data_IF_024808413163
#
_entry.id   IF_024808413163
#
_cell.length_a   1.000
_cell.length_b   1.000
_cell.length_c   1.000
_cell.angle_alpha   90.00
_cell.angle_beta   90.00
_cell.angle_gamma   90.00
#
_symmetry.space_group_name_H-M   'P 1'
#
loop_
_entity.id
_entity.type
_entity.pdbx_description
1 polymer ?
#
# COMPACT_ATOMS: atom_id res chain seq x y z
N UNK A 1 -9.94 18.29 -59.09
CA UNK A 1 -9.13 17.45 -58.14
C UNK A 1 -9.74 18.03 -57.20
N UNK A 2 -10.65 16.96 -56.28
CA UNK A 2 -11.70 16.35 -55.55
C UNK A 2 -11.99 17.00 -54.20
N UNK A 3 -12.62 17.96 -53.62
CA UNK A 3 -13.28 18.04 -52.78
C UNK A 3 -12.80 16.38 -51.70
N UNK A 4 -13.12 15.77 -52.04
CA UNK A 4 -13.39 14.37 -51.11
C UNK A 4 -11.94 14.30 -50.88
N UNK A 5 -10.58 14.22 -51.16
CA UNK A 5 -9.28 14.25 -50.92
C UNK A 5 -8.93 14.96 -49.26
N UNK A 6 -9.29 15.95 -48.87
CA UNK A 6 -9.51 17.00 -48.06
C UNK A 6 -10.02 16.74 -46.86
N UNK A 7 -11.10 15.61 -46.75
CA UNK A 7 -11.92 14.94 -45.79
C UNK A 7 -11.33 13.76 -45.48
N UNK A 8 -10.48 12.98 -45.68
CA UNK A 8 -9.83 11.78 -45.38
C UNK A 8 -8.43 12.06 -44.33
N UNK A 9 -7.98 13.13 -44.57
CA UNK A 9 -6.54 13.77 -43.76
C UNK A 9 -6.97 14.08 -42.04
N UNK A 10 -8.50 14.99 -42.40
CA UNK A 10 -8.90 14.77 -41.00
C UNK A 10 -9.23 14.12 -40.41
N UNK A 11 -9.81 13.04 -40.61
CA UNK A 11 -9.77 11.74 -40.05
C UNK A 11 -8.93 11.18 -39.46
N UNK A 12 -7.96 11.14 -40.01
CA UNK A 12 -6.74 10.50 -40.07
C UNK A 12 -5.97 10.83 -38.55
N UNK A 13 -5.97 12.24 -38.17
CA UNK A 13 -5.28 12.91 -36.86
C UNK A 13 -6.37 12.78 -35.57
N UNK A 14 -7.84 11.90 -35.59
CA UNK A 14 -8.21 11.80 -34.71
C UNK A 14 -7.77 11.07 -34.02
N UNK A 15 -7.41 9.72 -34.38
CA UNK A 15 -6.71 8.44 -34.20
C UNK A 15 -5.65 8.16 -33.06
N UNK A 16 -5.19 9.45 -32.65
CA UNK A 16 -4.09 8.74 -31.43
C UNK A 16 -4.79 9.50 -30.33
N UNK A 17 -5.61 8.45 -29.44
CA UNK A 17 -6.04 8.68 -27.95
C UNK A 17 -4.24 8.74 -27.62
N UNK A 18 -4.30 9.74 -26.74
CA UNK A 18 -3.09 10.12 -25.89
C UNK A 18 -2.63 8.84 -25.32
N UNK A 19 -1.59 7.97 -25.48
CA UNK A 19 -0.99 6.99 -24.83
C UNK A 19 -0.68 7.47 -23.35
N UNK A 20 -1.43 7.19 -22.53
CA UNK A 20 -1.39 8.19 -21.23
C UNK A 20 -0.08 7.61 -20.47
N UNK A 21 1.14 8.46 -20.66
CA UNK A 21 2.56 8.49 -20.45
C UNK A 21 1.79 8.39 -19.01
N UNK A 22 2.87 6.96 -18.46
CA UNK A 22 2.83 6.42 -16.72
C UNK A 22 2.77 7.41 -16.09
N UNK A 23 1.93 8.27 -15.46
CA UNK A 23 2.36 9.36 -14.39
C UNK A 23 3.40 9.16 -13.89
N UNK A 24 4.05 9.69 -12.50
CA UNK A 24 5.03 9.80 -11.78
C UNK A 24 4.05 9.19 -10.50
N UNK A 25 3.30 9.48 -10.82
CA UNK A 25 2.13 8.55 -9.50
C UNK A 25 1.78 7.55 -9.92
N UNK A 26 2.13 6.83 -11.07
CA UNK A 26 1.71 5.36 -11.40
C UNK A 26 2.61 4.28 -10.79
N UNK A 27 4.06 5.00 -10.31
CA UNK A 27 4.87 3.88 -10.19
C UNK A 27 4.85 3.27 -8.52
N UNK A 28 4.58 1.43 -9.23
CA UNK A 28 4.32 0.94 -8.10
C UNK A 28 5.46 0.28 -6.79
N UNK A 29 6.53 1.18 -6.77
CA UNK A 29 7.13 1.46 -5.82
C UNK A 29 7.04 2.28 -4.91
N UNK A 30 6.15 2.96 -5.32
CA UNK A 30 6.45 4.11 -4.44
C UNK A 30 4.77 4.83 -4.12
N UNK A 31 4.14 4.88 -2.88
CA UNK A 31 3.14 5.71 -2.47
C UNK A 31 3.14 6.62 -1.64
N UNK A 32 2.64 7.82 -2.31
CA UNK A 32 2.84 8.95 -1.05
C UNK A 32 1.80 9.44 -0.53
N UNK A 33 1.91 9.94 0.60
CA UNK A 33 1.12 10.80 1.21
C UNK A 33 1.03 11.88 1.69
N UNK A 34 0.02 13.04 1.73
CA UNK A 34 0.17 14.22 1.84
C UNK A 34 0.04 14.34 3.76
N UNK A 35 1.26 15.33 3.96
CA UNK A 35 1.52 15.49 5.14
C UNK A 35 -0.12 16.05 6.00
N UNK A 36 -0.63 15.45 7.04
CA UNK A 36 -0.92 15.94 7.74
C UNK A 36 -0.65 16.65 8.95
N UNK A 37 -0.62 17.98 9.14
CA UNK A 37 -0.41 19.06 10.39
C UNK A 37 -0.86 18.18 11.77
N UNK A 38 -1.92 17.73 11.50
CA UNK A 38 -3.29 18.22 12.78
C UNK A 38 -2.97 16.55 13.11
N UNK A 39 -2.82 15.50 12.69
CA UNK A 39 -2.37 14.02 13.13
C UNK A 39 -0.84 14.33 14.30
N UNK A 40 -0.81 13.44 14.74
CA UNK A 40 0.73 13.30 15.36
C UNK A 40 1.01 12.80 14.87
N UNK A 41 2.88 12.86 14.81
CA UNK A 41 3.46 12.54 13.81
C UNK A 41 3.76 10.92 13.38
N UNK A 42 3.74 10.17 14.32
CA UNK A 42 3.98 8.82 14.14
C UNK A 42 2.71 8.38 13.88
N UNK A 43 1.58 9.25 13.78
CA UNK A 43 0.09 8.33 13.03
C UNK A 43 -0.02 9.21 11.40
N UNK A 44 0.79 10.38 11.29
CA UNK A 44 0.64 11.00 9.96
C UNK A 44 1.87 9.97 9.09
N UNK A 45 1.55 9.27 8.05
CA UNK A 45 2.19 8.73 7.02
C UNK A 45 2.62 9.87 5.88
N UNK A 46 4.18 9.57 5.92
CA UNK A 46 4.41 10.40 4.60
C UNK A 46 4.52 9.55 3.41
N UNK A 47 5.04 8.25 3.20
CA UNK A 47 4.88 7.72 2.10
C UNK A 47 5.07 5.66 2.46
N UNK A 48 4.49 5.36 1.43
CA UNK A 48 5.38 3.51 1.46
C UNK A 48 6.10 3.51 -0.09
N UNK A 49 7.20 3.20 0.47
CA UNK A 49 8.29 2.40 -0.20
C UNK A 49 7.95 1.09 -1.20
N UNK A 50 7.97 0.45 -2.22
CA UNK A 50 8.51 -0.97 -2.38
C UNK A 50 9.58 -1.23 -2.70
N UNK A 51 10.57 -2.40 -1.81
CA UNK A 51 12.18 -2.55 -2.47
C UNK A 51 11.81 -4.35 -2.65
N UNK A 52 12.79 -5.13 -2.85
CA UNK A 52 13.31 -6.30 -2.79
C UNK A 52 14.67 -6.65 -1.91
N UNK A 53 14.42 -7.27 -1.23
CA UNK A 53 15.83 -7.83 -0.43
C UNK A 53 16.53 -8.54 -0.79
N UNK A 54 17.75 -8.93 -0.08
CA UNK A 54 18.63 -9.75 -0.79
C UNK A 54 18.07 -11.43 -0.49
N UNK A 55 17.38 -11.70 0.38
CA UNK A 55 16.53 -12.61 1.30
C UNK A 55 15.61 -13.20 0.36
N UNK A 56 15.18 -12.57 -1.04
CA UNK A 56 13.65 -12.47 -1.82
C UNK A 56 13.04 -12.01 -1.33
N UNK A 57 12.69 -11.04 -0.57
CA UNK A 57 11.53 -10.94 0.06
C UNK A 57 10.73 -9.37 -0.10
N UNK A 58 9.34 -9.48 -0.56
CA UNK A 58 8.79 -8.24 -1.03
C UNK A 58 8.57 -7.19 0.08
N UNK A 59 9.02 -6.07 0.58
CA UNK A 59 9.36 -5.31 1.63
C UNK A 59 8.21 -3.91 1.66
N UNK A 60 7.66 -3.98 2.29
CA UNK A 60 7.02 -2.48 2.15
C UNK A 60 7.52 -1.66 3.41
N UNK A 61 8.12 -0.83 3.22
CA UNK A 61 8.56 0.18 3.68
C UNK A 61 7.77 1.72 4.15
N UNK A 62 6.69 2.00 5.34
CA UNK A 62 6.16 2.78 5.66
C UNK A 62 6.55 3.40 6.50
N UNK A 63 6.61 4.71 6.05
CA UNK A 63 7.53 6.15 6.87
C UNK A 63 6.23 7.26 7.01
N UNK A 64 6.67 7.36 8.40
CA UNK A 64 5.71 8.42 9.16
C UNK A 64 6.55 9.28 9.58
N UNK A 65 5.63 10.68 9.92
CA UNK A 65 6.54 11.90 10.35
C UNK A 65 7.58 12.16 11.40
N UNK A 66 7.27 10.99 12.29
CA UNK A 66 7.84 9.98 13.51
C UNK A 66 7.67 9.01 14.17
N UNK A 67 8.25 9.34 15.28
CA UNK A 67 8.34 8.12 15.84
C UNK A 67 7.43 8.01 17.32
N UNK A 68 6.68 7.37 17.75
CA UNK A 68 6.35 7.18 19.04
C UNK A 68 6.87 6.38 20.21
N UNK A 69 7.05 7.62 20.96
CA UNK A 69 8.14 7.10 22.46
C UNK A 69 7.55 6.46 23.14
N UNK A 70 5.76 6.50 23.40
CA UNK A 70 5.70 6.36 24.63
C UNK A 70 3.76 6.17 24.58
N UNK A 71 2.57 5.57 24.74
CA UNK A 71 1.52 5.68 24.54
C UNK A 71 0.73 4.61 24.23
N UNK A 72 -0.79 5.12 24.03
CA UNK A 72 -1.20 4.03 23.93
C UNK A 72 -1.72 2.57 23.21
N UNK A 73 -2.53 1.41 23.94
CA UNK A 73 -2.71 0.19 23.61
C UNK A 73 -3.88 0.49 22.45
N UNK A 74 -3.55 -0.06 21.11
CA UNK A 74 -5.14 -0.14 20.17
C UNK A 74 -4.93 0.73 18.89
N UNK A 75 -3.63 1.46 18.43
CA UNK A 75 -3.00 1.94 17.62
C UNK A 75 -2.24 0.93 16.57
N UNK A 76 -2.51 1.04 15.41
CA UNK A 76 -1.71 0.03 14.65
C UNK A 76 -1.24 0.49 13.46
N UNK A 77 -0.26 0.07 12.71
CA UNK A 77 0.28 0.53 11.08
C UNK A 77 -0.38 -0.54 10.38
N UNK A 78 -1.34 -0.70 9.57
CA UNK A 78 -2.01 -1.45 8.68
C UNK A 78 -1.23 -1.64 7.59
N UNK A 79 -1.00 -2.57 6.77
CA UNK A 79 -0.71 -2.53 5.78
C UNK A 79 -1.97 -4.06 4.93
N UNK A 80 -2.57 -2.98 3.74
CA UNK A 80 -3.28 -4.10 2.96
C UNK A 80 -2.72 -4.49 1.89
N UNK A 81 -3.02 -5.58 1.53
CA UNK A 81 -2.07 -6.44 0.41
C UNK A 81 -3.04 -6.83 -0.52
N UNK A 82 -3.54 -6.86 -1.59
CA UNK A 82 -4.40 -7.44 -2.67
C UNK A 82 -2.98 -8.34 -3.82
N UNK A 83 -3.16 -9.71 -3.70
CA UNK A 83 -2.63 -10.55 -4.61
C UNK A 83 -3.23 -11.98 -5.26
N UNK A 84 -4.42 -11.90 -5.94
CA UNK A 84 -5.41 -12.78 -6.34
C UNK A 84 -6.17 -13.19 -4.93
N UNK A 85 -5.37 -12.42 -3.80
CA UNK A 85 -6.17 -12.94 -3.02
C UNK A 85 -5.85 -11.55 -1.82
N UNK A 86 -6.93 -11.04 -0.64
CA UNK A 86 -6.39 -9.89 0.14
C UNK A 86 -5.68 -10.27 1.54
N UNK A 87 -4.96 -9.91 2.13
CA UNK A 87 -4.03 -9.74 3.07
C UNK A 87 -4.38 -8.43 3.67
N UNK A 88 -4.55 -8.58 5.20
CA UNK A 88 -4.72 -7.67 6.54
C UNK A 88 -3.52 -7.17 7.10
N UNK A 89 -2.87 -6.70 7.53
CA UNK A 89 -1.69 -6.86 7.97
C UNK A 89 -1.22 -5.97 9.59
N UNK A 90 -1.39 -6.48 10.59
CA UNK A 90 -1.28 -5.39 11.42
C UNK A 90 -0.09 -5.22 12.48
N UNK A 91 0.18 -3.94 12.71
CA UNK A 91 1.69 -4.09 13.76
C UNK A 91 1.01 -2.77 14.55
N UNK A 92 1.40 -2.99 16.30
CA UNK A 92 1.18 -2.04 16.87
C UNK A 92 2.26 -0.79 16.89
N UNK A 93 2.17 0.21 17.00
CA UNK A 93 2.47 1.46 16.89
C UNK A 93 4.32 1.57 17.57
N UNK A 94 3.16 0.76 18.70
CA UNK A 94 4.35 1.16 19.97
C UNK A 94 4.91 -0.06 20.75
N UNK A 95 4.50 -1.33 20.23
CA UNK A 95 5.34 -2.29 20.97
C UNK A 95 6.87 -2.66 20.53
N UNK A 96 7.68 -2.57 21.77
CA UNK A 96 8.92 -2.80 21.58
C UNK A 96 9.43 -4.00 22.21
N UNK A 97 8.33 -4.78 22.13
CA UNK A 97 8.65 -6.33 22.70
C UNK A 97 7.51 -7.27 21.15
N UNK A 98 8.58 -7.27 20.52
CA UNK A 98 8.29 -8.90 19.72
C UNK A 98 7.57 -8.26 18.22
N UNK A 99 8.76 -8.81 17.40
CA UNK A 99 8.07 -8.80 15.42
C UNK A 99 6.74 -9.24 15.16
N UNK A 100 6.00 -9.76 15.69
CA UNK A 100 4.56 -10.44 15.93
C UNK A 100 3.70 -9.35 14.82
N UNK A 101 3.97 -9.55 13.69
CA UNK A 101 2.63 -9.55 12.73
C UNK A 101 1.62 -9.97 12.65
N UNK A 102 0.36 -9.06 12.75
CA UNK A 102 -1.20 -9.78 12.97
C UNK A 102 -1.56 -9.60 11.74
N UNK A 103 -1.76 -11.26 11.20
CA UNK A 103 -2.35 -11.37 9.72
C UNK A 103 -3.70 -11.86 9.57
N UNK A 104 -4.62 -11.32 8.48
CA UNK A 104 -5.95 -11.57 8.40
C UNK A 104 -6.32 -11.68 7.09
N UNK A 105 -6.58 -12.87 5.71
CA UNK A 105 -7.15 -13.21 5.05
C UNK A 105 -8.85 -12.74 5.18
N UNK A 106 -8.36 -11.39 4.47
CA UNK A 106 -9.82 -10.55 3.33
C UNK A 106 -9.50 -9.34 3.72
N UNK A 107 -10.59 -8.56 2.28
CA UNK A 107 -10.28 -7.42 2.50
C UNK A 107 -10.86 -6.71 3.32
N UNK A 108 -10.32 -5.70 3.89
CA UNK A 108 -10.34 -4.55 4.80
C UNK A 108 -11.13 -3.53 3.93
N UNK A 109 -12.75 -2.92 4.52
CA UNK A 109 -12.82 -1.80 3.13
C UNK A 109 -13.06 -0.94 4.24
N UNK A 110 -12.04 0.55 3.74
CA UNK A 110 -12.41 1.86 4.83
C UNK A 110 -13.81 2.09 4.37
N UNK A 111 -14.54 2.75 5.80
CA UNK A 111 -15.77 3.09 5.87
C UNK A 111 -16.00 4.64 5.64
N UNK A 112 -16.46 5.15 4.23
CA UNK A 112 -16.10 6.59 4.46
C UNK A 112 -17.54 7.37 5.58
N UNK A 113 -18.25 6.38 5.95
CA UNK A 113 -19.24 6.76 7.26
C UNK A 113 -18.85 5.93 8.30
N UNK A 114 -18.59 6.05 9.62
CA UNK A 114 -18.95 5.03 10.44
C UNK A 114 -20.51 4.98 10.92
N UNK A 115 -21.22 4.26 9.78
CA UNK A 115 -22.28 3.49 10.75
C UNK A 115 -21.71 2.23 11.18
N UNK A 116 -22.49 1.88 12.67
CA UNK A 116 -22.08 0.65 13.23
C UNK A 116 -22.06 -0.98 12.50
N UNK A 117 -21.31 -0.81 11.58
CA UNK A 117 -21.39 -1.98 10.47
C UNK A 117 -20.59 -2.94 11.71
N UNK A 118 -21.96 -3.91 11.52
CA UNK A 118 -21.15 -5.44 12.28
C UNK A 118 -20.21 -5.76 12.53
N UNK A 119 -18.82 -5.91 13.06
CA UNK A 119 -17.54 -6.03 13.31
C UNK A 119 -17.20 -7.43 12.48
N UNK A 120 -16.22 -6.43 11.75
CA UNK A 120 -15.94 -7.58 10.30
C UNK A 120 -15.46 -8.60 10.92
N UNK A 121 -15.44 -9.49 11.39
CA UNK A 121 -14.89 -11.07 11.52
C UNK A 121 -13.97 -11.18 10.72
N UNK A 122 -12.72 -10.44 10.53
CA UNK A 122 -11.83 -11.06 10.12
C UNK A 122 -10.97 -12.17 10.60
N UNK A 123 -10.63 -13.25 9.71
CA UNK A 123 -10.22 -14.72 9.63
C UNK A 123 -8.84 -14.56 10.45
N UNK A 124 -8.04 -14.88 11.26
CA UNK A 124 -6.67 -14.19 11.86
C UNK A 124 -5.78 -15.99 10.81
N UNK A 125 -5.33 -15.71 10.38
CA UNK A 125 -4.63 -16.87 9.47
C UNK A 125 -3.48 -17.66 10.85
N UNK A 126 -3.85 -18.92 11.13
CA UNK A 126 -2.97 -19.00 11.92
C UNK A 126 -1.64 -19.44 12.12
N UNK A 127 -1.13 -19.43 10.66
CA UNK A 127 0.58 -18.85 10.35
C UNK A 127 0.42 -17.83 9.62
N UNK A 128 1.06 -16.76 10.45
CA UNK A 128 1.44 -15.71 9.25
C UNK A 128 1.73 -15.68 8.15
N UNK A 129 1.77 -16.04 7.05
CA UNK A 129 2.12 -16.56 5.72
C UNK A 129 3.16 -16.87 5.28
N UNK A 130 4.41 -16.81 6.38
CA UNK A 130 5.67 -16.43 6.28
C UNK A 130 5.77 -14.73 6.09
N UNK A 131 4.54 -14.15 6.72
CA UNK A 131 4.47 -12.40 6.91
C UNK A 131 5.47 -12.44 8.00
N UNK A 132 6.22 -11.19 7.84
CA UNK A 132 7.34 -10.59 8.87
C UNK A 132 6.62 -9.23 9.34
N UNK A 133 7.22 -8.62 10.57
CA UNK A 133 7.95 -7.32 10.39
C UNK A 133 8.69 -6.74 11.12
N UNK A 134 9.41 -5.73 10.94
CA UNK A 134 10.47 -5.07 11.63
C UNK A 134 10.33 -3.68 11.94
N UNK A 135 10.41 -3.20 12.77
CA UNK A 135 9.91 -1.56 13.11
C UNK A 135 11.25 -1.13 12.64
N UNK A 136 11.43 0.08 12.00
CA UNK A 136 12.84 1.13 11.33
C UNK A 136 12.25 2.54 12.25
N UNK A 137 13.57 3.46 11.86
CA UNK A 137 13.43 4.70 12.91
C UNK A 137 12.33 5.58 11.92
N UNK A 138 11.48 6.08 12.52
CA UNK A 138 10.18 6.35 11.87
C UNK A 138 9.69 5.70 11.33
N UNK A 139 8.90 4.70 11.46
CA UNK A 139 8.00 3.57 10.91
C UNK A 139 8.08 2.08 10.80
N UNK A 140 7.68 1.32 10.46
CA UNK A 140 7.81 -0.02 9.44
C UNK A 140 7.75 -0.36 8.79
N UNK A 141 8.69 -1.50 8.32
CA UNK A 141 8.81 -2.42 7.17
C UNK A 141 7.76 -3.84 7.37
N UNK A 142 7.06 -3.69 6.25
CA UNK A 142 6.43 -5.14 6.36
C UNK A 142 7.43 -6.35 5.46
N UNK A 143 7.64 -7.63 5.17
CA UNK A 143 8.05 -8.39 4.46
C UNK A 143 7.13 -9.49 4.60
N UNK A 144 7.21 -9.39 3.39
CA UNK A 144 6.47 -10.38 2.46
C UNK A 144 7.50 -11.30 1.31
N UNK A 145 7.16 -12.96 1.90
CA UNK A 145 7.67 -13.85 0.97
C UNK A 145 7.36 -13.66 -0.57
N UNK A 146 8.66 -13.92 -0.87
CA UNK A 146 8.15 -13.77 -2.65
C UNK A 146 7.44 -15.00 -3.12
N UNK A 147 6.91 -16.13 -2.98
CA UNK A 147 6.40 -17.34 -3.39
C UNK A 147 4.62 -16.38 -2.92
N UNK A 148 4.86 -15.64 -2.35
CA UNK A 148 3.07 -15.27 -2.18
C UNK A 148 2.87 -14.34 -2.79
N UNK A 149 3.68 -13.59 -4.11
CA UNK A 149 3.40 -12.64 -5.08
C UNK A 149 2.90 -13.93 -6.69
N UNK A 150 1.70 -13.83 -6.76
CA UNK A 150 1.32 -15.04 -7.66
C UNK A 150 1.24 -13.65 -8.89
N UNK A 151 2.36 -13.70 -9.78
CA UNK A 151 2.81 -13.21 -10.90
C UNK A 151 1.57 -12.41 -12.13
N UNK A 152 1.02 -13.81 -12.09
CA UNK A 152 -0.42 -13.92 -12.93
C UNK A 152 -1.26 -12.74 -12.70
N UNK A 153 -1.41 -12.35 -11.13
CA UNK A 153 -2.86 -11.60 -11.08
C UNK A 153 -2.17 -10.07 -10.72
N UNK A 154 -3.47 -9.14 -10.26
CA UNK A 154 -3.00 -7.80 -10.07
C UNK A 154 -2.77 -7.49 -8.86
N UNK A 155 -2.22 -6.45 -8.36
CA UNK A 155 -1.81 -6.24 -6.75
C UNK A 155 -1.47 -4.61 -6.83
N UNK A 156 -2.50 -5.06 -5.59
CA UNK A 156 -2.49 -3.35 -5.42
C UNK A 156 -2.13 -3.62 -3.65
N UNK A 157 -1.78 -2.18 -3.02
CA UNK A 157 -1.33 -2.05 -1.17
C UNK A 157 -1.54 -0.59 -0.95
N UNK A 158 -2.06 -0.71 0.09
CA UNK A 158 -2.65 0.71 1.28
C UNK A 158 -2.09 0.46 2.28
N UNK A 159 -1.43 1.57 2.56
CA UNK A 159 -0.79 1.60 4.33
C UNK A 159 -2.16 2.06 4.65
N UNK A 160 -2.30 2.53 5.91
CA UNK A 160 -2.76 3.15 7.29
C UNK A 160 -2.45 3.28 8.71
N UNK A 161 -3.01 4.35 9.27
CA UNK A 161 -2.18 4.08 10.73
C UNK A 161 -3.89 3.94 10.93
N UNK A 162 -4.51 3.25 12.48
CA UNK A 162 -5.67 2.94 12.58
C UNK A 162 -5.82 2.79 14.08
N UNK A 163 -6.71 3.15 14.56
CA UNK A 163 -7.25 2.68 16.35
C UNK A 163 -7.94 0.91 15.95
N UNK A 164 -7.73 0.02 16.01
CA UNK A 164 -8.47 -1.08 16.41
C UNK A 164 -8.38 -1.99 17.76
N UNK A 165 -9.76 -2.45 18.12
CA UNK A 165 -9.85 -3.44 18.92
C UNK A 165 -9.85 -4.62 18.46
N UNK A 166 -9.04 -5.47 19.16
CA UNK A 166 -8.91 -6.97 18.77
C UNK A 166 -9.67 -8.02 20.24
N UNK A 167 -10.81 -8.89 19.88
CA UNK A 167 -11.32 -9.75 20.53
C UNK A 167 -11.82 -11.24 20.25
N UNK A 168 -10.11 -12.20 20.35
CA UNK A 168 -9.96 -13.04 19.75
C UNK A 168 -9.53 -13.17 19.00
N UNK A 169 -9.90 -13.81 17.89
CA UNK A 169 -9.18 -14.00 16.37
C UNK A 169 -10.07 -12.99 15.51
N UNK A 170 -11.13 -12.00 16.16
CA UNK A 170 -11.83 -10.87 15.42
C UNK A 170 -10.87 -9.55 15.84
N UNK A 171 -11.03 -9.01 14.58
CA UNK A 171 -10.24 -7.30 14.48
C UNK A 171 -11.67 -6.32 13.93
N UNK A 172 -11.76 -5.76 15.11
CA UNK A 172 -12.88 -4.49 14.70
C UNK A 172 -11.15 -3.08 14.59
N UNK A 173 -11.66 -2.47 13.15
CA UNK A 173 -11.23 -1.28 13.32
C UNK A 173 -12.29 -0.04 13.29
N UNK A 174 -11.67 0.78 14.85
CA UNK A 174 -12.43 1.60 15.47
C UNK A 174 -12.30 3.14 14.85
N UNK A 175 -11.66 3.37 14.13
CA UNK A 175 -10.71 4.78 13.65
C UNK A 175 -9.56 4.40 12.34
N UNK A 176 -9.72 5.50 11.64
CA UNK A 176 -8.17 5.31 10.46
C UNK A 176 -7.63 6.62 10.90
N UNK A 177 -6.59 7.01 11.16
CA UNK A 177 -6.50 8.51 11.43
C UNK A 177 -5.92 8.78 10.12
N UNK A 178 -5.11 8.09 9.54
CA UNK A 178 -4.24 8.37 8.09
C UNK A 178 -4.42 7.04 6.72
N UNK A 179 -4.05 7.55 5.81
CA UNK A 179 -4.23 6.48 4.46
C UNK A 179 -3.01 7.41 3.67
N UNK A 180 -1.66 6.25 3.40
CA UNK A 180 -0.89 6.44 2.18
C UNK A 180 -1.56 6.69 0.84
N UNK A 181 -1.49 8.25 0.13
CA UNK A 181 -2.64 7.78 -1.23
C UNK A 181 -3.90 8.77 -0.57
N UNK A 182 -4.38 9.02 0.33
CA UNK A 182 -5.36 9.94 0.29
C UNK A 182 -5.89 10.98 -0.54
N UNK A 183 -6.53 10.92 -1.20
CA UNK A 183 -7.23 11.80 -2.03
C UNK A 183 -6.92 11.01 -3.72
N UNK A 184 -6.72 9.77 -3.89
CA UNK A 184 -6.77 9.25 -4.63
C UNK A 184 -8.22 9.43 -5.05
N UNK A 185 -8.63 9.38 -6.39
CA UNK A 185 -10.37 8.82 -6.55
C UNK A 185 -10.09 7.42 -6.58
N UNK A 186 -9.07 6.59 -6.83
CA UNK A 186 -9.75 4.70 -6.86
C UNK A 186 -8.27 4.26 -6.71
N UNK A 187 -8.70 3.27 -5.66
CA UNK A 187 -7.29 2.35 -5.30
C UNK A 187 -6.21 1.83 -6.94
N UNK A 188 -5.00 2.16 -6.63
CA UNK A 188 -4.43 1.76 -7.98
C UNK A 188 -4.14 -0.25 -8.32
N UNK A 189 -4.72 -0.69 -9.22
CA UNK A 189 -4.16 -2.00 -9.14
C UNK A 189 -3.02 -2.39 -10.60
N UNK A 190 -2.57 -2.55 -10.31
CA UNK A 190 -1.29 -2.86 -11.27
C UNK A 190 -0.68 -4.35 -11.60
N UNK A 191 -0.35 -5.05 -12.68
CA UNK A 191 -0.11 -6.68 -12.89
C UNK A 191 0.82 -6.49 -11.77
N UNK A 192 1.44 -7.51 -11.05
CA UNK A 192 2.65 -8.39 -10.13
C UNK A 192 3.83 -8.30 -10.91
N UNK A 193 3.81 -8.30 -11.92
CA UNK A 193 4.76 -8.54 -12.98
C UNK A 193 5.78 -6.95 -13.69
N UNK A 194 4.40 -6.00 -13.26
CA UNK A 194 4.85 -4.73 -13.53
C UNK A 194 5.80 -4.55 -12.22
N UNK A 195 5.40 -4.71 -10.79
CA UNK A 195 5.94 -3.82 -9.61
C UNK A 195 7.39 -5.08 -9.92
N UNK A 196 7.68 -5.77 -10.22
CA UNK A 196 8.41 -6.88 -10.36
C UNK A 196 9.82 -6.15 -11.49
N UNK A 197 8.97 -6.29 -12.27
CA UNK A 197 9.88 -5.39 -13.28
C UNK A 197 10.62 -4.09 -12.92
N UNK A 198 10.11 -3.27 -12.24
CA UNK A 198 10.32 -2.10 -11.90
C UNK A 198 11.33 -2.17 -10.53
N UNK A 199 11.18 -3.18 -9.92
CA UNK A 199 12.26 -3.37 -8.73
C UNK A 199 13.20 -3.79 -8.76
N UNK A 200 13.14 -4.96 -10.33
CA UNK A 200 14.67 -4.85 -11.06
C UNK A 200 15.11 -4.49 -11.97
N UNK A 201 14.76 -3.36 -12.29
CA UNK A 201 15.20 -2.67 -13.24
C UNK A 201 16.04 -1.66 -12.93
N UNK A 202 17.45 -1.73 -13.14
CA UNK A 202 18.93 -0.92 -12.88
C UNK A 202 18.14 0.33 -13.22
N UNK A 203 18.30 1.28 -11.95
CA UNK A 203 17.72 2.72 -12.13
C UNK A 203 19.59 3.19 -12.57
N UNK A 204 19.89 3.31 -14.37
CA UNK A 204 20.91 4.12 -14.37
C UNK A 204 21.51 5.33 -13.59
N UNK A 205 22.08 5.38 -12.43
CA UNK A 205 22.56 5.81 -11.55
C UNK A 205 23.18 7.25 -12.32
N UNK A 206 22.59 8.32 -12.91
CA UNK A 206 23.07 9.04 -13.26
C UNK A 206 23.41 10.08 -12.29
N UNK A 207 24.87 9.77 -11.51
CA UNK A 207 25.41 11.39 -11.01
C UNK A 207 25.61 12.31 -11.94
N UNK A 208 24.84 13.19 -11.70
CA UNK A 208 25.27 14.64 -11.75
C UNK A 208 25.98 14.78 -10.77
N UNK A 209 27.70 15.00 -10.74
CA UNK A 209 28.43 15.99 -10.27
C UNK A 209 28.09 17.38 -10.40
#
# INVERSE_FOLDING_TARGET
>A
MSKNMALTVFFMLIGIAPVFAMSNYDDPRILPSFKDKALPPELDILRVKTKISADNQLIFEVKTRGERTNGENGDYFLLQLTNGQSYTLLVPINEKKGNKILAYEETFQPQLNPAPSPSRKLTKLSLTAGFKARYITNGIEYLMPMDLLHISNDFSYDAYTVRANKQGDALSIDNIYDQAGKGRKEKKRFSAITLLNKLCTTRKIILAD
#
